data_IF_754654975159
#
_entry.id   IF_754654975159
#
_cell.length_a   1.000
_cell.length_b   1.000
_cell.length_c   1.000
_cell.angle_alpha   90.00
_cell.angle_beta   90.00
_cell.angle_gamma   90.00
#
_symmetry.space_group_name_H-M   'P 1'
#
loop_
_entity.id
_entity.type
_entity.pdbx_description
1 polymer ?
#
# COMPACT_ATOMS: atom_id res chain seq x y z
N UNK A 1 -10.09 -6.70 11.27
CA UNK A 1 -10.00 -8.52 10.88
C UNK A 1 -10.71 -7.62 9.50
N UNK A 2 -11.87 -7.38 8.85
CA UNK A 2 -12.25 -7.41 7.25
C UNK A 2 -11.92 -6.26 6.92
N UNK A 3 -11.17 -5.17 7.42
CA UNK A 3 -10.45 -4.01 6.41
C UNK A 3 -9.13 -4.23 6.08
N UNK A 4 -8.42 -5.09 6.69
CA UNK A 4 -7.08 -6.06 6.39
C UNK A 4 -7.46 -7.32 5.53
N UNK A 5 -8.04 -8.02 5.77
CA UNK A 5 -8.17 -8.98 4.68
C UNK A 5 -8.74 -8.71 3.09
N UNK A 6 -9.49 -7.35 3.50
CA UNK A 6 -10.28 -6.74 2.20
C UNK A 6 -8.92 -5.94 1.48
N UNK A 7 -8.04 -5.13 2.24
CA UNK A 7 -6.81 -5.34 1.81
C UNK A 7 -5.72 -6.02 0.95
N UNK A 8 -5.22 -7.00 1.86
CA UNK A 8 -4.51 -8.06 1.57
C UNK A 8 -5.35 -8.42 0.11
N UNK A 9 -6.42 -9.00 -0.33
CA UNK A 9 -6.81 -9.19 -0.98
C UNK A 9 -6.95 -7.92 -2.41
N UNK A 10 -7.09 -6.97 -2.34
CA UNK A 10 -7.19 -5.51 -3.30
C UNK A 10 -4.91 -5.91 -3.83
N UNK A 11 -4.73 -5.70 -2.91
CA UNK A 11 -2.70 -5.63 -2.89
C UNK A 11 -2.72 -6.92 -3.91
N UNK A 12 -3.29 -8.33 -3.12
CA UNK A 12 -2.76 -9.32 -4.21
C UNK A 12 -3.36 -9.23 -5.43
N UNK A 13 -4.60 -8.77 -5.88
CA UNK A 13 -4.92 -8.54 -7.34
C UNK A 13 -4.07 -7.68 -7.57
N UNK A 14 -3.84 -6.39 -7.55
CA UNK A 14 -2.80 -5.28 -8.07
C UNK A 14 -1.76 -5.64 -8.47
N UNK A 15 -0.74 -6.45 -7.52
CA UNK A 15 0.09 -7.25 -7.79
C UNK A 15 0.29 -7.75 -9.05
N UNK A 16 -0.74 -8.52 -9.70
CA UNK A 16 -1.21 -9.36 -10.74
C UNK A 16 -0.29 -8.29 -11.92
N UNK A 17 -0.76 -6.93 -12.08
CA UNK A 17 -0.40 -6.28 -12.84
C UNK A 17 0.97 -5.72 -13.65
N UNK A 18 2.07 -6.29 -12.14
CA UNK A 18 3.11 -6.18 -12.02
C UNK A 18 3.88 -7.28 -12.37
N UNK A 19 3.43 -8.29 -11.87
CA UNK A 19 3.95 -9.89 -12.02
C UNK A 19 3.63 -9.89 -13.62
N UNK A 20 3.13 -9.86 -14.12
CA UNK A 20 3.04 -9.96 -15.77
C UNK A 20 3.56 -8.77 -16.55
N UNK A 21 3.83 -8.06 -16.19
CA UNK A 21 4.49 -7.16 -16.99
C UNK A 21 3.61 -6.62 -17.23
N UNK A 22 2.43 -6.22 -17.10
CA UNK A 22 1.08 -5.09 -18.23
C UNK A 22 1.65 -3.67 -17.00
N UNK A 23 2.46 -3.63 -16.23
CA UNK A 23 2.99 -1.85 -15.43
C UNK A 23 4.03 -1.66 -16.62
N UNK A 24 4.80 -2.73 -17.14
CA UNK A 24 5.85 -1.94 -17.54
C UNK A 24 5.75 -0.61 -18.59
N UNK A 25 6.97 0.50 -18.82
CA UNK A 25 7.15 1.16 -19.58
C UNK A 25 6.13 2.64 -18.80
N UNK A 26 5.36 2.27 -18.08
CA UNK A 26 5.31 3.35 -17.27
C UNK A 26 3.42 3.26 -18.23
N UNK A 27 3.22 2.06 -18.18
CA UNK A 27 1.61 1.17 -19.20
C UNK A 27 0.47 2.03 -17.51
N UNK A 28 1.15 1.56 -16.62
CA UNK A 28 0.26 1.60 -15.43
C UNK A 28 1.16 2.33 -14.42
N UNK A 29 0.55 3.73 -13.74
CA UNK A 29 1.34 4.33 -12.60
C UNK A 29 0.46 3.72 -11.50
N UNK A 30 1.23 4.66 -10.30
CA UNK A 30 1.44 4.34 -8.80
C UNK A 30 -0.29 4.65 -8.96
N UNK A 31 -0.60 5.75 -9.08
CA UNK A 31 -1.84 6.11 -8.94
C UNK A 31 -3.51 5.19 -9.39
N UNK A 32 -2.80 4.72 -10.80
CA UNK A 32 -3.42 3.38 -11.23
C UNK A 32 -3.70 2.49 -10.47
N UNK A 33 -2.49 2.32 -9.94
CA UNK A 33 -2.76 0.83 -8.66
C UNK A 33 -3.36 1.29 -7.86
N UNK A 34 -3.50 2.77 -6.75
CA UNK A 34 -3.85 3.45 -6.46
C UNK A 34 -5.65 3.08 -6.16
N UNK A 35 -6.19 3.45 -7.42
CA UNK A 35 -7.38 3.81 -7.88
C UNK A 35 -7.92 2.18 -8.05
N UNK A 36 -7.08 0.74 -8.35
CA UNK A 36 -7.67 -0.50 -8.66
C UNK A 36 -7.75 -0.61 -6.88
N UNK A 37 -7.13 -0.57 -6.18
CA UNK A 37 -6.50 -0.99 -4.60
C UNK A 37 -8.10 -0.23 -4.28
N UNK A 38 -8.36 0.79 -4.09
CA UNK A 38 -9.57 1.59 -3.56
C UNK A 38 -10.65 1.15 -3.84
N UNK A 39 -11.15 0.91 -5.57
CA UNK A 39 -12.32 0.31 -6.04
C UNK A 39 -12.34 -1.19 -5.44
N UNK A 40 -11.03 -1.65 -4.95
CA UNK A 40 -11.31 -3.04 -4.03
C UNK A 40 -11.66 -3.13 -2.83
N UNK A 41 -11.75 -2.17 -2.05
CA UNK A 41 -11.35 -1.88 -0.64
C UNK A 41 -12.31 -0.64 0.25
N UNK A 42 -13.84 -0.85 -0.23
CA UNK A 42 -14.67 0.01 -0.06
C UNK A 42 -15.15 0.65 1.01
N UNK A 43 -14.42 -0.32 2.26
CA UNK A 43 -14.58 -0.32 3.70
C UNK A 43 -13.33 1.40 3.60
N UNK A 44 -12.52 1.76 3.32
CA UNK A 44 -11.64 2.56 2.99
C UNK A 44 -12.49 3.65 3.19
N UNK A 45 -12.98 5.07 3.41
CA UNK A 45 -13.72 6.34 3.23
C UNK A 45 -12.06 7.46 3.06
N UNK A 46 -12.08 7.90 1.59
CA UNK A 46 -11.15 8.96 1.00
C UNK A 46 -9.79 7.94 1.35
N UNK A 47 -10.12 6.97 0.08
CA UNK A 47 -8.80 5.93 0.35
C UNK A 47 -8.07 6.75 -0.75
N UNK A 48 -8.88 7.11 -2.17
CA UNK A 48 -7.39 7.69 -2.91
C UNK A 48 -6.65 8.75 -2.40
N UNK A 49 -7.42 9.46 -1.24
CA UNK A 49 -6.20 10.66 -0.75
C UNK A 49 -5.33 10.55 0.50
N UNK A 50 -5.44 8.81 0.86
CA UNK A 50 -5.26 8.19 2.04
C UNK A 50 -4.32 7.07 1.75
N UNK A 51 -4.00 6.89 0.36
CA UNK A 51 -3.31 5.41 -0.13
C UNK A 51 -2.15 5.63 -0.73
N UNK A 52 -0.58 5.31 -0.03
CA UNK A 52 0.68 5.05 -0.47
C UNK A 52 0.73 4.04 -0.94
N UNK A 53 1.41 3.77 -2.35
CA UNK A 53 1.44 2.70 -2.57
C UNK A 53 3.26 2.66 -3.01
N UNK A 54 4.11 1.85 -2.65
CA UNK A 54 5.55 1.28 -2.47
C UNK A 54 5.56 0.15 -3.75
N UNK A 55 6.66 0.01 -4.27
CA UNK A 55 6.81 -0.63 -5.58
C UNK A 55 8.84 -0.85 -5.77
N UNK A 56 9.27 -1.76 -5.23
CA UNK A 56 10.58 -1.39 -5.62
C UNK A 56 11.04 -3.21 -6.09
N UNK A 57 11.94 -3.05 -6.52
CA UNK A 57 12.62 -4.38 -6.32
C UNK A 57 14.00 -4.77 -5.75
N UNK A 58 13.84 -5.77 -5.22
CA UNK A 58 14.51 -6.36 -4.09
C UNK A 58 15.82 -7.05 -4.91
N UNK A 59 17.27 -7.37 -3.90
CA UNK A 59 17.87 -8.59 -4.59
C UNK A 59 18.04 -9.63 -3.65
N UNK A 60 17.02 -9.54 -2.24
CA UNK A 60 17.01 -10.32 -0.92
C UNK A 60 15.90 -9.77 -0.13
N UNK A 61 15.66 -10.48 0.03
CA UNK A 61 14.27 -10.07 1.69
C UNK A 61 14.99 -9.16 2.77
N UNK A 62 16.41 -9.72 3.24
CA UNK A 62 16.74 -8.48 3.93
C UNK A 62 17.54 -7.29 3.40
N UNK A 63 16.99 -6.97 1.75
CA UNK A 63 17.23 -5.24 1.12
C UNK A 63 15.59 -5.04 0.89
N UNK A 64 15.01 -5.65 1.39
CA UNK A 64 13.19 -4.97 1.58
C UNK A 64 13.43 -3.75 2.30
N UNK A 65 12.67 -2.27 1.83
CA UNK A 65 12.49 -1.30 2.21
C UNK A 65 12.53 -1.37 3.84
N UNK A 66 13.06 0.04 4.33
CA UNK A 66 12.88 -0.59 6.09
C UNK A 66 11.52 -0.19 6.49
N UNK A 67 10.79 -1.26 8.23
CA UNK A 67 9.82 -1.63 8.64
C UNK A 67 9.16 -0.33 8.72
N UNK A 68 9.45 1.06 8.94
CA UNK A 68 8.22 2.19 9.11
C UNK A 68 7.94 2.70 7.48
N UNK A 69 6.74 1.97 7.57
CA UNK A 69 6.00 2.21 6.64
C UNK A 69 5.35 3.72 6.55
N UNK A 70 6.08 5.03 5.66
CA UNK A 70 5.52 6.11 5.72
C UNK A 70 3.99 6.05 4.64
N UNK A 71 3.22 6.25 5.66
CA UNK A 71 1.48 6.44 5.22
C UNK A 71 1.31 8.32 5.16
N UNK A 72 0.58 8.41 3.54
CA UNK A 72 -0.03 9.62 3.81
C UNK A 72 -1.54 9.81 4.95
N UNK A 73 -1.44 10.61 5.30
CA UNK A 73 -3.08 11.17 6.12
C UNK A 73 -3.14 12.66 5.87
N UNK A 74 -4.05 12.44 4.87
CA UNK A 74 -4.88 13.85 3.99
C UNK A 74 -5.13 15.02 5.15
N UNK A 75 -5.67 13.92 6.26
CA UNK A 75 -6.58 14.92 7.77
C UNK A 75 -5.50 15.71 8.02
N UNK A 76 -4.00 15.41 8.60
CA UNK A 76 -2.61 16.18 8.73
C UNK A 76 -2.46 17.63 8.06
N UNK A 77 -2.59 18.65 8.46
CA UNK A 77 -2.37 19.77 7.57
C UNK A 77 -0.70 19.84 7.66
N UNK A 78 0.32 19.17 7.85
CA UNK A 78 1.75 19.57 7.64
C UNK A 78 2.00 18.04 6.79
N UNK A 79 0.90 17.18 6.42
CA UNK A 79 1.08 15.92 5.72
C UNK A 79 1.85 16.28 4.22
N UNK A 80 3.00 15.63 4.04
CA UNK A 80 3.68 15.95 2.79
C UNK A 80 3.63 14.15 2.29
N UNK A 81 2.96 13.87 1.23
CA UNK A 81 3.10 12.93 0.29
C UNK A 81 4.49 12.27 0.72
N UNK A 82 4.55 10.86 1.31
CA UNK A 82 5.34 10.27 2.07
C UNK A 82 6.47 9.84 -0.08
N UNK A 83 7.97 9.74 -0.17
CA UNK A 83 8.22 9.80 -0.80
C UNK A 83 9.33 8.11 -0.49
N UNK A 84 8.22 7.38 -1.74
CA UNK A 84 8.21 6.06 -1.94
C UNK A 84 8.73 5.89 -3.06
N UNK A 85 9.03 4.55 -3.47
CA UNK A 85 9.73 4.30 -4.98
C UNK A 85 8.25 3.66 -5.29
N UNK A 86 8.69 4.41 -6.70
CA UNK A 86 7.63 2.85 -7.63
C UNK A 86 8.43 2.95 -8.80
N UNK A 87 8.48 1.75 -8.80
CA UNK A 87 9.99 0.75 -9.87
C UNK A 87 9.17 -0.67 -10.26
N UNK A 88 8.73 -0.29 -11.74
CA UNK A 88 7.85 -1.91 -11.94
C UNK A 88 9.09 -3.10 -12.12
N UNK A 89 10.44 -2.71 -12.08
CA UNK A 89 11.25 -3.42 -12.33
C UNK A 89 11.52 -4.34 -13.88
N UNK A 90 12.04 -5.32 -14.07
CA UNK A 90 12.23 -6.05 -15.08
C UNK A 90 11.67 -7.53 -15.28
N UNK A 91 11.90 -8.50 -16.20
CA UNK A 91 11.63 -9.44 -15.78
C UNK A 91 12.34 -10.65 -15.21
N UNK A 92 11.88 -11.30 -14.75
CA UNK A 92 12.58 -12.36 -13.52
C UNK A 92 13.03 -11.47 -12.02
N UNK A 93 13.15 -10.52 -12.37
CA UNK A 93 13.63 -9.71 -10.85
C UNK A 93 12.32 -9.80 -9.91
N UNK A 94 13.14 -9.90 -8.65
CA UNK A 94 12.20 -9.93 -7.17
C UNK A 94 11.53 -8.63 -6.87
N UNK A 95 10.25 -8.53 -6.75
CA UNK A 95 9.58 -6.97 -6.84
C UNK A 95 9.22 -7.23 -5.18
N UNK A 96 8.74 -6.13 -4.57
CA UNK A 96 8.22 -5.75 -3.22
C UNK A 96 7.38 -4.61 -3.36
N UNK A 97 6.06 -4.88 -2.98
CA UNK A 97 4.83 -3.86 -2.88
C UNK A 97 4.59 -3.88 -1.72
N UNK A 98 4.52 -2.48 -1.24
CA UNK A 98 3.67 -2.18 0.22
C UNK A 98 2.54 -1.19 -0.23
N UNK A 99 1.66 -1.13 0.17
CA UNK A 99 0.78 -0.51 0.14
C UNK A 99 -0.21 -0.29 1.60
N UNK A 100 -0.12 1.29 2.32
CA UNK A 100 -0.62 1.37 3.44
C UNK A 100 -1.86 2.66 3.09
N UNK A 101 -2.64 2.32 4.02
CA UNK A 101 -3.95 3.24 3.66
C UNK A 101 -4.33 3.67 5.05
N UNK A 102 -4.35 4.93 5.11
CA UNK A 102 -4.79 5.63 7.01
C UNK A 102 -6.36 5.97 6.70
N UNK A 103 -6.79 5.73 7.82
CA UNK A 103 -7.85 5.63 7.85
C UNK A 103 -8.80 5.95 9.33
N UNK A 104 -9.95 6.39 9.30
CA UNK A 104 -10.83 6.58 10.75
C UNK A 104 -10.99 5.11 11.43
N UNK A 105 -10.72 5.45 12.86
CA UNK A 105 -11.22 4.56 14.06
C UNK A 105 -12.23 4.66 14.16
N UNK A 106 -13.86 3.68 14.13
CA UNK A 106 -14.80 3.67 14.34
C UNK A 106 -15.36 4.55 15.99
N UNK A 107 -14.93 3.86 16.71
CA UNK A 107 -14.77 3.72 17.76
C UNK A 107 -12.58 4.14 18.61
N UNK A 108 -12.72 5.42 18.52
CA UNK A 108 -11.36 5.34 19.21
C UNK A 108 -11.55 5.60 20.61
N UNK A 109 -10.63 4.63 21.66
CA UNK A 109 -11.12 4.41 22.69
C UNK A 109 -11.27 3.22 23.37
N UNK A 110 -11.63 2.58 22.25
CA UNK A 110 -12.48 1.07 23.03
C UNK A 110 -11.75 -0.11 22.03
N UNK A 111 -11.29 -1.66 23.05
CA UNK A 111 -11.26 -2.60 22.20
C UNK A 111 -9.82 -2.54 21.32
N UNK A 112 -9.82 -2.86 20.51
CA UNK A 112 -8.31 -3.27 19.33
C UNK A 112 -8.23 -1.38 18.94
N UNK A 113 -9.35 -0.70 18.60
CA UNK A 113 -9.24 0.62 18.25
C UNK A 113 -8.49 1.61 19.01
N UNK A 114 -7.95 1.04 20.61
CA UNK A 114 -6.93 1.98 21.16
C UNK A 114 -5.25 1.62 20.74
N UNK A 115 -5.51 -0.36 20.04
CA UNK A 115 -4.29 -0.17 19.66
C UNK A 115 -3.34 -0.38 18.41
N UNK A 116 -4.59 0.37 17.25
CA UNK A 116 -4.52 0.38 16.29
C UNK A 116 -4.27 2.05 15.82
N UNK A 117 -4.51 2.83 17.10
CA UNK A 117 -4.28 4.93 16.75
C UNK A 117 -2.77 4.92 16.51
N UNK A 118 -2.46 5.39 15.65
CA UNK A 118 -1.18 6.37 15.43
C UNK A 118 -1.24 7.09 16.78
N UNK A 119 0.40 7.50 16.51
CA UNK A 119 0.21 7.94 18.71
C UNK A 119 -0.45 9.99 18.36
N UNK A 120 0.14 10.25 17.44
CA UNK A 120 -0.70 11.70 17.16
C UNK A 120 -1.87 11.79 16.59
N UNK A 121 -2.49 10.74 15.83
CA UNK A 121 -4.15 10.94 15.31
C UNK A 121 -5.28 10.23 15.55
N UNK A 122 -6.23 10.27 15.47
CA UNK A 122 -7.57 9.59 15.83
C UNK A 122 -7.70 8.43 14.44
N UNK A 123 -6.92 8.20 13.91
CA UNK A 123 -6.67 7.50 12.62
C UNK A 123 -5.72 6.25 12.72
N UNK A 124 -6.06 5.36 12.13
CA UNK A 124 -5.64 3.75 12.25
C UNK A 124 -4.70 3.81 10.53
N UNK A 125 -3.21 3.64 10.56
CA UNK A 125 -2.50 3.11 9.47
C UNK A 125 -3.26 1.75 9.22
N UNK A 126 -3.16 1.35 8.17
CA UNK A 126 -3.18 -0.18 7.72
C UNK A 126 -2.45 -0.62 6.38
N UNK A 127 -1.40 -1.59 7.04
CA UNK A 127 -0.39 -1.65 6.05
C UNK A 127 -0.78 -3.32 5.08
N UNK A 128 -0.58 -3.80 4.18
CA UNK A 128 -0.33 -4.66 3.74
C UNK A 128 1.28 -4.98 2.33
N UNK A 129 2.00 -5.26 2.84
CA UNK A 129 2.87 -5.71 1.90
C UNK A 129 3.13 -7.30 1.45
N UNK A 130 3.69 -7.61 0.10
CA UNK A 130 3.62 -8.74 -0.59
C UNK A 130 5.16 -8.71 -1.25
N UNK A 131 5.80 -9.46 -1.29
CA UNK A 131 6.49 -10.19 -2.48
C UNK A 131 6.38 -10.93 -3.76
N UNK A 132 6.93 -11.08 -4.84
CA UNK A 132 6.69 -11.76 -5.94
C UNK A 132 7.93 -11.91 -6.80
N UNK A 133 8.05 -12.49 -7.81
CA UNK A 133 8.77 -12.50 -8.84
C UNK A 133 8.26 -12.01 -10.21
N UNK A 134 8.64 -11.15 -10.98
CA UNK A 134 7.86 -10.73 -12.25
C UNK A 134 8.62 -11.99 -13.12
N UNK A 135 7.33 -12.45 -14.02
CA UNK A 135 7.37 -13.04 -15.15
C UNK A 135 8.40 -12.77 -16.42
N UNK A 136 8.93 -14.00 -16.85
CA UNK A 136 9.78 -13.52 -18.01
C UNK A 136 9.12 -13.31 -18.89
N UNK A 137 8.91 -11.69 -19.49
CA UNK A 137 8.65 -11.20 -20.39
C UNK A 137 9.31 -10.24 -21.79
#
# INVERSE_FOLDING_TARGET
>A
MAKIAMLDHAVAGASKFVYIGAAQGGAISQADIGTFICEKSVLFRDCEENITVELTPIADFSSSPDEDAECIDSNDDDALAPVVEYQTGVGSEVMFMRVCITTDVVTPGMGLGLFLKTPDTDRAQIISSTAFMNEPF
#
